data_IF_459738217532
#
_entry.id   IF_459738217532
#
_cell.length_a   1.000
_cell.length_b   1.000
_cell.length_c   1.000
_cell.angle_alpha   90.00
_cell.angle_beta   90.00
_cell.angle_gamma   90.00
#
_symmetry.space_group_name_H-M   'P 1'
#
loop_
_entity.id
_entity.type
_entity.pdbx_description
1 polymer ?
#
# COMPACT_ATOMS: atom_id res chain seq x y z
N UNK A 1 -19.42 -5.76 -6.22
CA UNK A 1 -18.84 -4.34 -6.01
C UNK A 1 -18.13 -3.58 -6.97
N UNK A 2 -18.57 -2.36 -6.46
CA UNK A 2 -18.58 -1.55 -7.95
C UNK A 2 -17.11 -0.72 -7.28
N UNK A 3 -16.59 -0.51 -8.34
CA UNK A 3 -15.13 0.58 -7.75
C UNK A 3 -14.93 1.77 -8.62
N UNK A 4 -13.87 2.82 -8.96
CA UNK A 4 -13.85 3.67 -9.74
C UNK A 4 -12.00 3.49 -9.48
N UNK A 5 -11.61 3.70 -10.99
CA UNK A 5 -10.00 3.46 -11.57
C UNK A 5 -9.61 4.45 -11.93
N UNK A 6 -9.25 5.24 -11.35
CA UNK A 6 -8.19 6.82 -12.19
C UNK A 6 -6.49 6.55 -12.27
N UNK A 7 -6.26 7.00 -13.43
CA UNK A 7 -4.91 7.02 -14.14
C UNK A 7 -4.53 8.94 -13.50
N UNK A 8 -4.10 8.96 -12.35
CA UNK A 8 -3.75 9.69 -11.56
C UNK A 8 -2.55 10.71 -12.48
N UNK A 9 -2.63 12.11 -13.01
CA UNK A 9 -1.74 12.92 -13.84
C UNK A 9 -0.92 13.49 -13.21
N UNK A 10 0.54 13.61 -13.11
CA UNK A 10 1.52 13.39 -12.24
C UNK A 10 1.73 15.18 -11.62
N UNK A 11 0.47 15.72 -12.27
CA UNK A 11 -0.03 17.43 -11.66
C UNK A 11 -0.20 17.17 -9.88
N UNK A 12 -0.51 15.74 -9.38
CA UNK A 12 -1.62 16.03 -8.83
C UNK A 12 -0.67 15.12 -7.45
N UNK A 13 0.26 14.68 -7.92
CA UNK A 13 1.50 14.03 -7.11
C UNK A 13 2.94 14.48 -7.12
N UNK A 14 3.72 14.01 -6.13
CA UNK A 14 5.54 13.77 -6.09
C UNK A 14 5.45 13.00 -5.38
N UNK A 15 6.72 11.99 -5.45
CA UNK A 15 7.56 11.17 -4.74
C UNK A 15 8.28 11.85 -3.26
N UNK A 16 8.28 13.05 -3.25
CA UNK A 16 8.68 13.61 -1.68
C UNK A 16 7.74 13.38 -0.30
N UNK A 17 7.98 12.84 0.15
CA UNK A 17 6.73 12.43 1.63
C UNK A 17 5.93 13.61 1.76
N UNK A 18 4.73 13.85 1.85
CA UNK A 18 3.33 14.97 1.65
C UNK A 18 3.04 14.92 2.93
N UNK A 19 2.94 15.60 4.23
CA UNK A 19 1.49 15.63 5.01
C UNK A 19 0.66 16.24 4.56
N UNK A 20 -0.50 15.60 4.49
CA UNK A 20 -1.92 16.32 3.70
C UNK A 20 -1.61 16.36 2.73
N UNK A 21 -1.13 15.77 2.11
CA UNK A 21 -0.58 15.61 0.14
C UNK A 21 -1.41 14.09 0.03
N UNK A 22 -0.35 13.77 -1.05
CA UNK A 22 -0.70 12.62 -1.55
C UNK A 22 -0.30 11.72 -1.34
N UNK A 23 0.88 11.01 -0.64
CA UNK A 23 1.67 10.14 0.12
C UNK A 23 2.45 10.33 1.01
N UNK A 24 2.38 9.54 2.36
CA UNK A 24 2.81 9.83 3.39
C UNK A 24 4.22 9.00 3.29
N UNK A 25 4.99 9.28 2.00
CA UNK A 25 6.36 7.89 2.05
C UNK A 25 6.99 8.95 0.63
N UNK A 26 8.13 8.31 0.42
CA UNK A 26 9.14 8.70 -0.21
C UNK A 26 9.25 7.88 -1.39
N UNK A 27 9.45 7.81 -2.41
CA UNK A 27 9.93 6.60 -3.88
C UNK A 27 11.36 7.30 -4.53
N UNK A 28 11.66 6.58 -4.40
CA UNK A 28 13.24 7.22 -4.59
C UNK A 28 13.47 6.90 -6.58
N UNK A 29 12.43 6.32 -6.91
CA UNK A 29 12.62 6.62 -8.73
C UNK A 29 10.85 6.96 -9.03
N UNK A 30 10.96 6.73 -10.04
CA UNK A 30 9.64 7.91 -11.17
C UNK A 30 9.16 6.48 -11.84
N UNK A 31 8.00 5.86 -11.52
CA UNK A 31 7.24 4.49 -11.94
C UNK A 31 6.05 5.24 -12.87
N UNK A 32 5.97 4.42 -13.97
CA UNK A 32 5.06 4.84 -15.50
C UNK A 32 3.49 5.17 -15.25
N UNK A 33 3.61 4.40 -13.98
CA UNK A 33 2.07 4.23 -14.05
C UNK A 33 1.63 4.20 -12.62
N UNK A 34 1.00 5.38 -11.91
CA UNK A 34 -0.02 5.91 -10.80
C UNK A 34 -1.61 5.40 -10.74
N UNK A 35 -2.03 4.38 -10.42
CA UNK A 35 -3.74 4.30 -10.57
C UNK A 35 -4.11 4.67 -9.27
N UNK A 36 -5.44 5.28 -8.96
CA UNK A 36 -5.90 5.28 -7.84
C UNK A 36 -7.19 4.02 -8.23
N UNK A 37 -7.18 3.20 -7.10
CA UNK A 37 -8.42 2.33 -7.10
C UNK A 37 -9.66 3.08 -5.81
N UNK A 38 -10.40 3.84 -6.21
CA UNK A 38 -11.62 4.59 -5.06
C UNK A 38 -12.86 4.16 -5.52
N UNK A 39 -13.65 4.99 -4.72
CA UNK A 39 -15.48 4.84 -4.53
C UNK A 39 -15.18 3.75 -3.62
N UNK A 40 -14.33 2.94 -2.61
CA UNK A 40 -13.93 1.86 -2.24
C UNK A 40 -13.99 2.57 -0.51
N UNK A 41 -14.70 1.46 0.30
CA UNK A 41 -14.26 2.22 1.70
C UNK A 41 -14.13 0.31 2.26
N UNK A 42 -12.48 0.10 2.65
CA UNK A 42 -11.83 -1.39 2.91
C UNK A 42 -12.48 -1.69 4.11
N UNK A 43 -13.19 -1.00 4.98
CA UNK A 43 -12.97 -1.16 6.26
C UNK A 43 -14.70 -2.46 5.96
N UNK A 44 -15.60 -1.60 4.73
CA UNK A 44 -16.98 -2.62 4.40
C UNK A 44 -16.62 -3.49 3.09
N UNK A 45 -15.38 -3.34 2.67
CA UNK A 45 -15.20 -3.64 1.58
C UNK A 45 -15.33 -5.33 1.07
N UNK A 46 -15.57 -5.87 0.11
CA UNK A 46 -15.80 -7.59 -0.23
C UNK A 46 -13.99 -7.77 0.54
N UNK A 47 -14.21 -9.10 1.28
CA UNK A 47 -13.04 -9.46 1.86
C UNK A 47 -12.14 -10.08 1.20
N UNK A 48 -12.75 -10.75 0.14
CA UNK A 48 -11.96 -11.59 -1.09
C UNK A 48 -11.08 -10.40 -1.69
N UNK A 49 -11.85 -9.05 -1.72
CA UNK A 49 -11.61 -8.33 -3.06
C UNK A 49 -10.05 -8.22 -3.13
N UNK A 50 -8.92 -7.84 -2.18
CA UNK A 50 -7.58 -8.11 -2.28
C UNK A 50 -6.83 -9.03 -2.81
N UNK A 51 -7.81 -9.69 -1.64
CA UNK A 51 -6.77 -11.43 -1.34
C UNK A 51 -6.87 -12.23 -3.18
N UNK A 52 -8.18 -11.93 -3.77
CA UNK A 52 -8.72 -12.39 -4.78
C UNK A 52 -7.52 -11.91 -5.94
N UNK A 53 -7.25 -10.42 -6.08
CA UNK A 53 -7.12 -9.45 -7.21
C UNK A 53 -5.12 -9.92 -7.01
N UNK A 54 -5.14 -10.11 -5.75
CA UNK A 54 -3.37 -10.45 -5.59
C UNK A 54 -3.11 -11.64 -6.21
N UNK A 55 -3.89 -12.42 -6.32
CA UNK A 55 -4.12 -14.14 -6.46
C UNK A 55 -3.86 -14.21 -8.51
N UNK A 56 -4.73 -12.97 -8.89
CA UNK A 56 -4.97 -13.21 -9.89
C UNK A 56 -4.17 -12.24 -11.21
N UNK A 57 -3.09 -11.22 -10.41
CA UNK A 57 -1.76 -10.63 -10.95
C UNK A 57 -0.73 -12.13 -10.54
N UNK A 58 -0.92 -13.09 -10.00
CA UNK A 58 0.45 -14.03 -9.10
C UNK A 58 1.40 -13.08 -8.56
N UNK A 59 0.48 -12.14 -7.86
CA UNK A 59 1.57 -11.23 -7.09
C UNK A 59 2.57 -11.85 -5.75
N UNK A 60 1.81 -12.97 -5.08
CA UNK A 60 2.51 -13.87 -4.35
C UNK A 60 3.88 -14.41 -4.24
N UNK A 61 4.62 -14.31 -3.05
CA UNK A 61 4.76 -13.61 -1.80
C UNK A 61 4.55 -12.09 -2.28
N UNK A 62 4.24 -11.59 -1.31
CA UNK A 62 3.81 -9.82 -0.89
C UNK A 62 4.55 -9.42 0.42
N UNK A 63 4.56 -8.53 0.01
CA UNK A 63 6.00 -8.00 1.34
C UNK A 63 5.35 -6.40 1.47
N UNK A 64 4.99 -6.39 2.83
CA UNK A 64 3.67 -5.64 3.44
C UNK A 64 4.68 -4.80 4.25
N UNK A 65 5.01 -3.30 4.36
CA UNK A 65 5.67 -2.68 5.34
C UNK A 65 4.36 -1.61 5.43
N UNK A 66 4.65 -1.49 6.96
CA UNK A 66 3.58 -0.76 7.57
C UNK A 66 4.81 0.07 8.91
N UNK A 67 3.80 1.00 9.45
CA UNK A 67 4.21 1.36 11.01
C UNK A 67 3.31 1.03 11.83
N UNK A 68 3.49 0.69 12.63
CA UNK A 68 2.63 -0.14 13.35
C UNK A 68 3.37 0.47 15.02
N UNK A 69 2.09 1.14 15.82
CA UNK A 69 2.05 2.65 16.72
C UNK A 69 2.60 1.25 17.86
N UNK A 70 3.14 1.41 19.07
CA UNK A 70 3.71 0.77 19.94
C UNK A 70 2.38 0.07 20.45
N UNK A 71 1.90 0.73 20.70
CA UNK A 71 0.62 -0.06 21.85
C UNK A 71 -0.11 -1.07 20.78
N UNK A 72 -0.01 -0.90 19.50
CA UNK A 72 -0.50 -2.44 18.31
C UNK A 72 0.28 -3.25 18.27
N UNK A 73 1.84 -2.94 18.65
CA UNK A 73 2.24 -4.07 18.25
C UNK A 73 2.35 -5.51 18.98
N UNK A 74 1.82 -5.54 20.44
CA UNK A 74 1.63 -7.22 20.94
C UNK A 74 0.48 -7.60 19.94
N UNK A 75 -0.46 -7.29 19.56
CA UNK A 75 -1.49 -7.59 19.15
C UNK A 75 -1.37 -7.87 17.55
N UNK A 76 -0.34 -7.23 16.96
CA UNK A 76 0.23 -7.35 15.58
C UNK A 76 1.56 -8.44 15.76
N UNK A 77 2.06 -8.91 16.92
CA UNK A 77 2.90 -10.20 16.94
C UNK A 77 1.85 -10.71 16.87
N UNK A 78 1.14 -11.29 18.16
CA UNK A 78 0.44 -11.79 18.34
C UNK A 78 -0.32 -12.41 16.45
N UNK A 79 -0.92 -12.08 15.90
CA UNK A 79 -1.72 -12.66 14.62
C UNK A 79 -0.92 -12.72 13.80
N UNK A 80 0.78 -12.17 13.77
CA UNK A 80 1.59 -12.49 12.52
C UNK A 80 1.95 -13.97 12.99
N UNK A 81 2.07 -14.28 14.07
CA UNK A 81 2.89 -15.43 14.74
C UNK A 81 1.74 -16.63 14.67
N UNK A 82 0.40 -16.70 15.22
CA UNK A 82 -0.36 -17.34 15.24
C UNK A 82 -0.77 -17.71 13.22
N UNK A 83 -0.11 -17.15 12.46
CA UNK A 83 -0.48 -17.82 10.83
C UNK A 83 0.83 -17.83 10.52
N UNK A 84 1.91 -17.91 10.95
CA UNK A 84 3.20 -17.88 10.66
C UNK A 84 3.43 -17.10 9.56
N UNK A 85 3.71 -15.92 9.39
CA UNK A 85 4.13 -14.49 9.06
C UNK A 85 5.39 -14.42 9.24
N UNK A 86 5.91 -14.19 8.35
CA UNK A 86 7.96 -13.75 8.56
C UNK A 86 7.32 -12.68 8.71
N UNK A 87 8.62 -11.64 9.63
CA UNK A 87 8.49 -10.36 9.65
C UNK A 87 9.95 -9.97 10.18
N UNK A 88 10.26 -8.66 10.02
CA UNK A 88 11.22 -7.54 10.77
C UNK A 88 11.20 -6.49 11.08
N UNK A 89 11.78 -5.74 12.05
CA UNK A 89 11.84 -4.81 11.98
C UNK A 89 13.08 -3.59 11.35
N UNK A 90 12.49 -2.51 10.19
CA UNK A 90 13.43 -1.54 9.73
C UNK A 90 14.01 -0.52 11.34
N UNK A 91 12.83 -0.09 11.33
CA UNK A 91 13.43 0.36 12.74
C UNK A 91 12.11 0.21 14.10
N UNK A 92 12.65 0.42 15.06
CA UNK A 92 11.86 0.77 16.29
C UNK A 92 12.10 1.93 16.94
N UNK A 93 11.06 2.72 17.66
CA UNK A 93 11.53 3.54 18.76
C UNK A 93 10.20 3.75 19.89
N UNK A 94 10.60 4.55 20.86
CA UNK A 94 9.19 4.86 21.81
C UNK A 94 8.03 4.82 21.14
N UNK A 95 7.82 5.47 20.29
CA UNK A 95 6.47 5.42 19.73
C UNK A 95 5.76 4.94 18.47
N UNK A 96 6.59 3.78 18.11
CA UNK A 96 6.39 2.97 16.42
C UNK A 96 7.51 2.52 16.08
N UNK A 97 7.10 1.03 15.19
CA UNK A 97 8.27 0.33 14.78
C UNK A 97 7.44 0.32 13.29
N UNK A 98 8.36 0.41 12.72
CA UNK A 98 8.09 0.29 10.70
C UNK A 98 8.75 -1.44 10.59
N UNK A 99 7.42 -1.84 10.38
CA UNK A 99 7.67 -3.62 10.18
C UNK A 99 7.53 -3.94 8.71
N UNK A 100 8.14 -4.97 7.99
CA UNK A 100 8.05 -5.81 6.61
C UNK A 100 7.81 -6.71 6.78
N UNK A 101 6.51 -7.08 6.69
CA UNK A 101 6.02 -8.82 6.80
C UNK A 101 6.23 -9.49 5.43
N UNK A 102 6.15 -10.78 5.48
CA UNK A 102 6.23 -11.49 3.77
C UNK A 102 4.94 -12.26 4.12
N UNK A 103 4.15 -12.05 3.29
CA UNK A 103 2.78 -12.48 3.00
C UNK A 103 2.66 -13.90 1.77
N UNK A 104 2.25 -15.12 2.25
CA UNK A 104 3.00 -16.25 1.26
C UNK A 104 2.04 -16.66 0.05
N UNK A 105 0.88 -16.20 0.84
CA UNK A 105 0.03 -16.63 0.25
C UNK A 105 -1.36 -15.60 0.91
N UNK A 106 -2.99 -16.07 -0.08
CA UNK A 106 -4.02 -15.92 0.35
C UNK A 106 -4.85 -16.07 1.84
N UNK A 107 -3.93 -16.87 2.19
CA UNK A 107 -4.40 -17.38 3.99
C UNK A 107 -4.10 -16.73 4.65
N UNK A 108 -2.71 -16.14 4.70
CA UNK A 108 -1.32 -15.54 5.11
C UNK A 108 -2.45 -14.15 5.06
N UNK A 109 -3.14 -13.73 3.99
CA UNK A 109 -3.01 -12.14 3.54
C UNK A 109 -4.75 -12.29 4.25
N UNK A 110 -5.59 -13.12 3.69
CA UNK A 110 -6.81 -12.91 4.60
C UNK A 110 -6.73 -12.66 6.24
N UNK A 111 -5.82 -12.95 6.62
CA UNK A 111 -5.58 -13.52 9.02
C UNK A 111 -5.12 -11.69 8.94
N UNK A 112 -4.09 -11.19 8.35
CA UNK A 112 -3.01 -9.90 8.60
C UNK A 112 -3.90 -8.51 8.15
N UNK A 113 -4.62 -8.99 6.80
CA UNK A 113 -5.22 -7.64 6.25
C UNK A 113 -6.35 -6.83 6.93
N UNK A 114 -7.10 -7.50 7.87
CA UNK A 114 -7.80 -6.45 8.59
C UNK A 114 -7.36 -5.37 9.60
N UNK A 115 -6.22 -6.11 10.05
CA UNK A 115 -5.33 -5.31 11.23
C UNK A 115 -4.04 -3.96 10.32
N UNK A 116 -4.28 -4.41 8.96
CA UNK A 116 -3.49 -3.42 8.17
C UNK A 116 -4.25 -2.58 7.35
N UNK A 117 -5.85 -2.83 7.40
CA UNK A 117 -6.84 -1.41 7.15
C UNK A 117 -6.80 -0.98 8.48
N UNK A 118 -6.93 -1.32 9.53
CA UNK A 118 -7.01 -0.78 11.09
C UNK A 118 -5.85 0.53 11.31
N UNK A 119 -4.49 -0.42 10.81
CA UNK A 119 -3.56 0.86 10.64
C UNK A 119 -3.47 1.77 9.56
N UNK A 120 -4.29 1.56 7.85
CA UNK A 120 -4.42 2.37 7.40
C UNK A 120 -5.23 3.74 7.68
N UNK A 121 -6.76 3.02 8.08
CA UNK A 121 -7.53 4.19 8.37
C UNK A 121 -7.09 4.52 9.68
N UNK A 122 -6.14 4.50 10.57
CA UNK A 122 -5.97 4.98 11.71
C UNK A 122 -4.50 6.68 11.47
N UNK A 123 -4.63 6.63 9.74
CA UNK A 123 -3.81 7.58 9.51
C UNK A 123 -2.24 6.96 9.54
N UNK A 124 -1.69 6.05 9.80
CA UNK A 124 -1.03 5.22 9.58
C UNK A 124 -0.88 5.02 8.20
N UNK A 125 0.60 4.57 7.67
CA UNK A 125 1.26 4.09 6.66
C UNK A 125 1.15 2.95 6.21
N UNK A 126 0.36 2.00 5.35
CA UNK A 126 0.09 0.82 5.02
C UNK A 126 0.53 0.45 3.40
N UNK A 127 1.68 0.28 3.34
CA UNK A 127 1.77 0.09 1.78
C UNK A 127 2.62 -1.48 1.71
N UNK A 128 2.30 -1.85 0.26
CA UNK A 128 3.16 -3.39 0.00
C UNK A 128 3.32 -3.64 -1.16
N UNK A 129 4.51 -3.89 -1.52
CA UNK A 129 5.28 -4.46 -2.89
C UNK A 129 4.80 -6.16 -2.99
N UNK A 130 4.81 -6.15 -4.65
CA UNK A 130 5.57 -7.60 -5.26
C UNK A 130 6.58 -8.39 -5.13
N UNK A 131 7.52 -7.13 -4.79
CA UNK A 131 8.80 -7.91 -4.77
C UNK A 131 9.57 -7.56 -3.22
N UNK A 132 10.59 -8.64 -2.87
CA UNK A 132 11.66 -8.70 -1.61
C UNK A 132 12.47 -6.80 -1.76
N UNK A 133 12.98 -6.66 -0.41
CA UNK A 133 13.96 -5.37 0.02
C UNK A 133 13.22 -4.19 -1.18
N UNK A 134 12.28 -3.92 -1.20
CA UNK A 134 12.09 -2.54 -2.00
C UNK A 134 11.60 -1.38 -0.70
N UNK A 135 11.85 -1.29 0.37
CA UNK A 135 11.48 -0.68 1.44
C UNK A 135 12.51 -0.89 2.51
N UNK A 136 12.90 0.59 2.81
CA UNK A 136 13.71 0.73 3.60
C UNK A 136 13.32 2.09 4.78
N UNK A 137 13.98 2.17 5.55
CA UNK A 137 13.73 3.73 6.16
C UNK A 137 14.93 4.79 6.61
N UNK A 138 14.54 5.98 6.25
CA UNK A 138 15.40 6.94 5.94
C UNK A 138 15.29 8.65 6.52
N UNK A 139 15.65 9.45 6.65
CA UNK A 139 15.88 10.53 7.06
C UNK A 139 15.31 11.20 6.10
N UNK A 140 14.06 11.85 5.75
CA UNK A 140 13.88 12.54 4.43
C UNK A 140 12.64 14.32 5.22
N UNK A 141 13.35 15.11 4.11
CA UNK A 141 12.53 16.43 4.32
C UNK A 141 10.88 16.28 3.98
N UNK A 142 10.09 16.71 4.45
CA UNK A 142 8.86 16.46 4.32
C UNK A 142 8.28 17.83 3.42
N UNK A 143 7.24 17.51 2.92
CA UNK A 143 6.10 18.72 2.55
C UNK A 143 4.72 18.89 3.02
N UNK A 144 3.78 19.97 2.68
CA UNK A 144 2.64 20.10 3.11
C UNK A 144 2.52 20.54 4.26
N UNK A 145 1.61 19.93 5.05
CA UNK A 145 1.52 20.49 6.93
C UNK A 145 2.98 20.07 7.32
N UNK A 146 3.81 19.41 7.02
CA UNK A 146 5.31 19.29 7.65
C UNK A 146 6.19 19.87 6.76
N UNK A 147 6.32 20.90 5.93
CA UNK A 147 7.19 21.31 5.32
C UNK A 147 8.49 22.04 6.00
N UNK A 148 9.71 21.46 6.01
CA UNK A 148 10.82 21.60 6.42
C UNK A 148 11.17 20.57 7.26
N UNK A 149 10.21 20.31 7.89
CA UNK A 149 10.45 18.85 8.76
C UNK A 149 11.16 17.47 8.44
N UNK A 150 12.75 17.45 8.89
CA UNK A 150 12.83 15.73 8.48
C UNK A 150 12.61 14.93 9.36
N UNK A 151 11.98 13.75 9.01
CA UNK A 151 11.93 12.26 10.10
C UNK A 151 12.50 11.58 9.04
N UNK A 152 12.50 10.55 10.36
CA UNK A 152 12.11 8.62 9.41
C UNK A 152 10.75 8.59 9.00
N UNK A 153 11.35 8.16 7.41
CA UNK A 153 10.01 7.85 6.49
C UNK A 153 10.37 7.00 5.70
N UNK A 154 8.97 5.80 5.46
CA UNK A 154 9.29 4.62 4.68
C UNK A 154 10.00 5.29 3.13
N UNK A 155 10.68 4.70 2.62
CA UNK A 155 11.52 4.89 1.64
C UNK A 155 10.80 3.92 0.98
N UNK A 156 10.67 3.63 -0.46
CA UNK A 156 10.47 2.91 -1.79
C UNK A 156 11.14 3.05 -2.63
N UNK A 157 11.52 1.79 -2.83
CA UNK A 157 13.18 1.68 -4.16
C UNK A 157 12.49 0.59 -5.07
N UNK A 158 11.23 1.22 -5.96
CA UNK A 158 11.03 0.05 -7.02
C UNK A 158 12.13 -0.54 -7.90
N UNK A 159 11.93 -1.69 -7.89
CA UNK A 159 12.70 -2.45 -8.54
C UNK A 159 12.03 -3.02 -10.19
N UNK A 160 12.72 -3.44 -11.04
CA UNK A 160 11.98 -3.82 -12.07
C UNK A 160 10.94 -4.71 -12.15
N UNK A 161 9.55 -4.59 -12.85
CA UNK A 161 8.34 -5.19 -12.26
C UNK A 161 8.06 -5.42 -10.98
N UNK A 162 8.14 -4.55 -10.88
CA UNK A 162 7.24 -4.30 -9.11
C UNK A 162 5.98 -3.02 -9.17
N UNK A 163 5.00 -3.68 -8.32
CA UNK A 163 3.76 -3.11 -7.92
C UNK A 163 4.20 -2.93 -6.59
N UNK A 164 3.39 -1.62 -5.80
CA UNK A 164 3.43 -1.21 -5.04
C UNK A 164 2.00 -0.43 -4.61
N UNK A 165 1.71 -1.23 -3.29
CA UNK A 165 -0.11 -0.79 -3.50
C UNK A 165 0.10 0.53 -2.13
N UNK A 166 -0.63 1.02 -1.50
CA UNK A 166 -1.03 2.10 -0.37
C UNK A 166 -2.17 1.71 -0.52
N UNK A 167 -2.89 1.79 0.87
CA UNK A 167 -4.18 2.26 1.42
C UNK A 167 -4.24 3.20 1.58
N UNK A 168 -5.21 3.91 0.68
CA UNK A 168 -5.11 5.54 1.11
C UNK A 168 -5.55 6.10 2.10
N UNK A 169 -5.58 7.21 2.37
CA UNK A 169 -6.41 7.84 3.63
C UNK A 169 -7.77 7.18 3.79
N UNK A 170 -7.51 7.00 5.31
CA UNK A 170 -9.45 6.60 5.79
C UNK A 170 -9.56 5.17 5.27
N UNK A 171 -8.87 4.48 4.34
CA UNK A 171 -9.08 3.22 3.73
C UNK A 171 -9.99 3.45 2.81
N UNK A 172 -10.28 4.63 1.95
CA UNK A 172 -11.38 5.12 1.23
C UNK A 172 -10.55 4.80 -0.19
N UNK A 173 -9.20 4.30 -0.72
CA UNK A 173 -8.71 3.99 -2.08
C UNK A 173 -7.42 2.69 -1.45
N UNK A 174 -7.44 2.46 -2.57
CA UNK A 174 -6.01 1.75 -2.83
C UNK A 174 -5.45 2.31 -4.52
N UNK A 175 -4.23 3.07 -4.03
CA UNK A 175 -2.91 3.81 -5.06
C UNK A 175 -2.30 2.27 -5.02
N UNK A 176 -1.62 2.61 -6.44
CA UNK A 176 -0.92 1.54 -7.63
C UNK A 176 0.31 2.18 -7.82
N UNK A 177 1.28 2.15 -7.31
CA UNK A 177 2.72 2.83 -7.94
C UNK A 177 3.33 1.40 -9.10
N UNK A 178 3.34 1.72 -10.19
CA UNK A 178 3.91 0.45 -10.54
C UNK A 178 4.34 0.75 -12.02
N UNK A 179 5.57 -0.30 -12.69
CA UNK A 179 6.21 -0.25 -13.59
C UNK A 179 5.79 -1.54 -14.73
N UNK A 180 4.53 -2.35 -14.42
CA UNK A 180 4.28 -3.11 -14.65
C UNK A 180 2.65 -3.38 -16.18
N UNK A 181 2.81 -3.80 -17.47
CA UNK A 181 2.11 -3.54 -18.27
C UNK A 181 0.95 -3.38 -17.93
N UNK A 182 0.31 -4.40 -17.13
CA UNK A 182 -1.21 -4.58 -16.83
C UNK A 182 -1.90 -3.70 -16.12
N UNK A 183 -0.84 -2.62 -15.65
CA UNK A 183 -1.53 -1.39 -15.21
C UNK A 183 -1.46 -0.49 -16.27
N UNK A 184 -0.95 -0.28 -17.52
CA UNK A 184 -1.22 0.60 -18.22
C UNK A 184 -2.10 1.26 -18.85
N UNK A 185 -2.95 0.91 -18.82
CA UNK A 185 -4.72 1.26 -19.12
C UNK A 185 -5.65 0.72 -18.54
N UNK A 186 -6.85 1.12 -18.50
CA UNK A 186 -7.92 0.72 -17.61
C UNK A 186 -8.64 -0.77 -18.43
N UNK A 187 -8.33 -1.12 -20.06
CA UNK A 187 -8.83 -2.01 -20.19
C UNK A 187 -7.88 -3.55 -19.77
N UNK A 188 -6.58 -2.89 -19.54
CA UNK A 188 -5.51 -4.01 -19.30
C UNK A 188 -5.97 -4.15 -17.63
N UNK A 189 -5.70 -3.28 -16.76
CA UNK A 189 -5.95 -3.72 -15.20
C UNK A 189 -7.93 -3.87 -14.71
N UNK A 190 -8.93 -3.66 -15.92
CA UNK A 190 -9.62 -4.02 -15.41
C UNK A 190 -9.82 -5.97 -15.70
N UNK A 191 -9.25 -6.65 -16.44
CA UNK A 191 -9.12 -8.13 -16.68
C UNK A 191 -7.72 -8.98 -15.83
N UNK A 192 -7.33 -7.76 -14.62
CA UNK A 192 -7.11 -8.56 -13.42
C UNK A 192 -7.92 -8.68 -12.27
N UNK A 193 -8.95 -7.73 -12.43
CA UNK A 193 -9.57 -7.76 -11.06
C UNK A 193 -10.57 -9.05 -11.11
N UNK A 194 -11.44 -9.26 -9.71
CA UNK A 194 -11.52 -10.65 -9.70
C UNK A 194 -13.23 -10.84 -10.38
N UNK A 195 -14.02 -11.40 -10.74
CA UNK A 195 -15.06 -11.22 -11.45
C UNK A 195 -16.44 -10.57 -10.86
N UNK A 196 -16.35 -10.27 -9.28
CA UNK A 196 -17.58 -9.80 -8.76
C UNK A 196 -17.31 -8.20 -8.61
N UNK A 197 -16.12 -8.24 -9.41
CA UNK A 197 -15.79 -6.61 -9.49
C UNK A 197 -16.48 -5.73 -10.59
N UNK A 198 -17.23 -4.75 -10.33
CA UNK A 198 -18.23 -3.90 -11.24
C UNK A 198 -16.81 -2.56 -11.41
N UNK A 199 -16.14 -2.67 -12.35
CA UNK A 199 -15.39 -1.57 -12.71
C UNK A 199 -15.79 -0.06 -13.33
N UNK A 200 -14.79 1.13 -13.00
CA UNK A 200 -15.97 1.98 -13.82
C UNK A 200 -14.41 2.97 -13.73
N UNK A 201 -14.14 3.87 -15.04
CA UNK A 201 -13.49 4.70 -15.34
C UNK A 201 -13.08 6.31 -14.53
N UNK A 202 -12.61 6.42 -13.95
CA UNK A 202 -12.31 7.63 -13.54
C UNK A 202 -11.77 8.80 -13.99
N UNK A 203 -12.02 9.89 -14.77
CA UNK A 203 -10.91 10.90 -15.31
C UNK A 203 -10.07 12.15 -14.61
N UNK A 204 -9.39 12.58 -14.14
CA UNK A 204 -8.78 13.30 -13.77
C UNK A 204 -8.59 14.36 -14.75
N UNK A 205 -9.26 15.98 -14.33
CA UNK A 205 -9.49 16.77 -14.94
C UNK A 205 -7.90 17.78 -15.17
#
# INVERSE_FOLDING_TARGET
MNLSIGYLPSKYYDFTPDAGGCFPFAVDKKVPYVVSICDIYLPECEENFVPSWMGNIKAYPLYFCADVPNYYKNEYEEIFNAVQIEYRYLTEDNEKCVSVAKIQDKKQLLAAFPFYITLGCGGGTVVWGTKEDVFSVELRKWKGNWDGLIEKTIVIIPKVDTSIFWIGYDGDSIDVLSNQKYFSTYENITKTLPEFVIPSLCEFG
#
